data_IF_471364811358
#
_entry.id   IF_471364811358
#
_cell.length_a   1.000
_cell.length_b   1.000
_cell.length_c   1.000
_cell.angle_alpha   90.00
_cell.angle_beta   90.00
_cell.angle_gamma   90.00
#
_symmetry.space_group_name_H-M   'P 1'
#
loop_
_entity.id
_entity.type
_entity.pdbx_description
1 polymer ?
#
# COMPACT_ATOMS: atom_id res chain seq x y z
N UNK A 1 -10.75 3.55 26.89
CA UNK A 1 -11.04 3.50 25.47
C UNK A 1 -10.45 2.21 25.03
N UNK A 2 -11.02 1.04 24.92
CA UNK A 2 -9.75 -0.22 23.99
C UNK A 2 -9.23 0.25 23.26
N UNK A 3 -8.34 -0.30 23.17
CA UNK A 3 -7.07 0.75 22.57
C UNK A 3 -7.64 -0.28 21.11
N UNK A 4 -8.07 0.49 19.56
CA UNK A 4 -8.33 -0.29 18.36
C UNK A 4 -7.53 -1.54 18.19
N UNK A 5 -7.81 -3.11 18.02
CA UNK A 5 -7.24 -3.77 18.34
C UNK A 5 -6.56 -4.36 16.73
N UNK A 6 -5.22 -3.61 16.50
CA UNK A 6 -4.58 -4.08 14.73
C UNK A 6 -4.91 -5.32 14.09
N UNK A 7 -5.38 -5.80 13.25
CA UNK A 7 -5.86 -6.78 12.50
C UNK A 7 -4.08 -7.28 11.94
N UNK A 8 -3.69 -8.28 12.00
CA UNK A 8 -2.29 -8.66 11.27
C UNK A 8 -2.44 -9.03 9.80
N UNK A 9 -2.24 -7.61 9.19
CA UNK A 9 -2.50 -7.85 7.76
C UNK A 9 -1.20 -8.16 7.03
N UNK A 10 -1.60 -8.88 5.75
CA UNK A 10 0.34 -8.81 5.26
C UNK A 10 1.00 -7.64 5.06
N UNK A 11 2.03 -7.59 5.18
CA UNK A 11 2.72 -6.42 5.60
C UNK A 11 4.16 -6.83 4.32
N UNK A 12 4.47 -5.73 3.82
CA UNK A 12 6.12 -5.80 3.18
C UNK A 12 6.52 -4.59 3.50
N UNK A 13 8.30 -4.80 3.92
CA UNK A 13 9.19 -3.61 4.47
C UNK A 13 9.88 -2.66 2.71
N UNK A 14 9.83 -1.69 2.71
CA UNK A 14 10.20 -1.15 1.30
C UNK A 14 11.89 -1.79 1.47
N UNK A 15 12.46 -2.34 0.97
CA UNK A 15 13.70 -2.79 0.98
C UNK A 15 15.00 -2.22 0.65
N UNK A 16 14.82 -1.47 -0.20
CA UNK A 16 15.63 -0.44 -0.25
C UNK A 16 16.15 0.74 0.59
N UNK A 17 14.80 1.34 0.91
CA UNK A 17 15.18 2.60 2.14
C UNK A 17 14.90 1.33 3.78
N UNK A 18 14.48 0.82 3.57
CA UNK A 18 14.19 -0.05 5.13
C UNK A 18 13.04 1.24 5.81
N UNK A 19 12.30 1.91 5.80
CA UNK A 19 12.03 3.02 6.33
C UNK A 19 10.22 2.99 6.46
N UNK A 20 9.82 2.31 5.61
CA UNK A 20 8.36 2.14 5.56
C UNK A 20 7.96 0.57 5.27
N UNK A 21 6.52 0.39 5.69
CA UNK A 21 5.35 -0.63 5.60
C UNK A 21 4.59 -0.07 4.74
N UNK A 22 4.11 -1.22 4.07
CA UNK A 22 3.20 -1.58 3.17
C UNK A 22 2.21 -2.75 4.04
N UNK A 23 0.90 -2.28 4.11
CA UNK A 23 -0.26 -2.92 4.42
C UNK A 23 -1.15 -3.51 3.42
N UNK A 24 -1.08 -4.74 3.24
CA UNK A 24 -2.52 -5.15 1.94
C UNK A 24 -3.88 -5.45 2.91
N UNK A 25 -4.71 -5.01 2.94
CA UNK A 25 -6.21 -5.27 2.78
C UNK A 25 -6.84 -6.16 1.52
N UNK A 26 -7.19 -7.46 1.71
CA UNK A 26 -8.03 -8.19 0.98
C UNK A 26 -9.79 -7.74 0.52
N UNK A 27 -10.05 -6.82 1.76
CA UNK A 27 -11.76 -6.50 2.29
C UNK A 27 -11.64 -5.26 2.34
N UNK A 28 -12.84 -4.22 2.46
CA UNK A 28 -13.15 -3.29 2.64
C UNK A 28 -13.20 -3.23 4.23
N UNK A 29 -13.40 -3.99 5.01
CA UNK A 29 -14.06 -4.06 6.18
C UNK A 29 -12.23 -3.74 6.74
N UNK A 30 -11.53 -4.45 6.16
CA UNK A 30 -10.21 -4.90 6.44
C UNK A 30 -9.26 -3.13 6.46
N UNK A 31 -9.43 -2.89 5.12
CA UNK A 31 -9.02 -1.68 4.59
C UNK A 31 -9.62 0.10 5.58
N UNK A 32 -10.38 -0.52 5.76
CA UNK A 32 -11.45 0.42 6.35
C UNK A 32 -10.62 1.09 7.91
N UNK A 33 -10.72 -0.42 8.47
CA UNK A 33 -10.06 -0.30 9.74
C UNK A 33 -8.84 0.24 9.60
N UNK A 34 -7.73 -0.36 9.00
CA UNK A 34 -6.60 0.08 8.61
C UNK A 34 -6.71 1.39 8.53
N UNK A 35 -6.57 1.71 7.85
CA UNK A 35 -6.98 2.98 7.41
C UNK A 35 -7.61 4.17 8.39
N UNK A 36 -8.68 3.99 9.28
CA UNK A 36 -9.21 5.01 10.38
C UNK A 36 -7.65 4.99 11.53
N UNK A 37 -6.98 3.26 11.74
CA UNK A 37 -6.05 2.78 12.47
C UNK A 37 -4.69 4.27 12.50
N UNK A 38 -4.45 4.06 10.75
CA UNK A 38 -3.60 5.08 10.72
C UNK A 38 -3.47 6.22 10.60
N UNK A 39 -4.88 6.60 10.52
CA UNK A 39 -5.06 8.31 10.97
C UNK A 39 -5.49 8.90 9.53
N UNK A 40 -6.10 8.00 8.69
CA UNK A 40 -7.19 8.07 7.75
C UNK A 40 -8.62 8.33 8.08
N UNK A 41 -9.81 8.44 7.39
CA UNK A 41 -11.25 9.06 7.87
C UNK A 41 -11.94 7.55 8.28
N UNK A 42 -11.50 6.48 7.82
CA UNK A 42 -12.05 5.02 7.99
C UNK A 42 -13.39 4.96 7.18
N UNK A 43 -13.90 5.46 6.72
CA UNK A 43 -15.41 5.96 5.70
C UNK A 43 -15.28 4.88 4.50
N UNK A 44 -16.42 4.61 4.42
CA UNK A 44 -16.43 3.27 2.74
C UNK A 44 -16.36 4.23 1.67
N UNK A 45 -15.47 3.61 0.89
CA UNK A 45 -15.16 4.10 -0.51
C UNK A 45 -16.53 2.96 -1.35
N UNK A 46 -17.26 2.59 -1.96
CA UNK A 46 -17.91 2.22 -2.72
C UNK A 46 -17.99 1.81 -4.02
N UNK A 47 -17.05 2.55 -4.69
CA UNK A 47 -17.46 2.50 -6.24
C UNK A 47 -15.78 1.66 -6.62
N UNK A 48 -14.94 1.80 -5.93
CA UNK A 48 -13.28 1.31 -5.81
C UNK A 48 -12.96 0.01 -5.94
N UNK A 49 -12.36 -0.58 -6.88
CA UNK A 49 -12.24 -2.41 -6.58
C UNK A 49 -10.84 -2.41 -6.23
N UNK A 50 -10.05 -0.84 -5.71
CA UNK A 50 -8.80 -0.92 -5.48
C UNK A 50 -8.11 0.28 -4.52
N UNK A 51 -7.84 0.52 -3.39
CA UNK A 51 -7.27 1.41 -3.47
C UNK A 51 -5.67 1.47 -2.79
N UNK A 52 -4.98 2.85 -2.83
CA UNK A 52 -3.37 3.06 -2.63
C UNK A 52 -3.63 3.76 -1.19
N UNK A 53 -3.54 4.15 -0.12
CA UNK A 53 -3.54 5.41 0.65
C UNK A 53 -1.51 5.35 1.06
N UNK A 54 -1.61 6.25 1.54
CA UNK A 54 -0.06 6.80 2.21
C UNK A 54 -0.49 7.60 3.69
N UNK A 55 0.68 7.14 4.52
CA UNK A 55 -0.01 8.03 5.97
C UNK A 55 1.73 8.45 6.53
N UNK A 56 1.66 9.34 7.25
CA UNK A 56 2.59 9.99 7.92
C UNK A 56 2.61 10.18 9.62
N UNK A 57 3.23 9.60 10.29
CA UNK A 57 3.11 10.25 11.70
C UNK A 57 4.04 11.42 11.69
N UNK A 58 3.37 12.76 12.08
CA UNK A 58 3.51 13.88 11.73
C UNK A 58 5.20 14.09 13.27
N UNK A 59 4.86 13.82 13.94
CA UNK A 59 5.87 13.21 15.12
C UNK A 59 7.57 12.74 15.26
N UNK A 60 7.16 11.70 14.33
CA UNK A 60 8.67 10.78 14.24
C UNK A 60 9.12 10.56 12.43
N UNK A 61 7.94 11.52 11.20
CA UNK A 61 8.33 11.23 10.42
C UNK A 61 8.18 10.21 9.64
N UNK A 62 7.96 8.96 10.02
CA UNK A 62 8.03 7.54 9.84
C UNK A 62 6.38 7.40 9.03
N UNK A 63 6.52 6.74 7.74
CA UNK A 63 6.01 6.55 6.55
C UNK A 63 5.54 5.40 6.99
N UNK A 64 4.10 5.14 5.88
CA UNK A 64 3.68 4.22 6.01
C UNK A 64 2.17 3.75 4.60
N UNK A 65 1.38 2.64 4.05
CA UNK A 65 1.06 2.68 2.95
C UNK A 65 -0.13 1.39 2.89
N UNK A 66 -1.05 1.75 2.67
CA UNK A 66 -2.10 0.72 2.95
C UNK A 66 -2.47 0.80 1.38
N UNK A 67 -2.60 -0.87 0.72
CA UNK A 67 -3.11 -1.17 -0.60
C UNK A 67 -4.76 -2.05 -0.10
N UNK A 68 -5.52 -1.62 -0.76
CA UNK A 68 -6.68 -2.32 -0.80
C UNK A 68 -7.19 -2.99 -2.04
N UNK A 69 -7.12 -4.66 -2.46
CA UNK A 69 -7.99 -5.36 -3.17
C UNK A 69 -9.09 -5.88 -2.81
N UNK A 70 -10.34 -5.50 -3.69
CA UNK A 70 -11.38 -5.71 -3.26
C UNK A 70 -12.23 -6.63 -3.67
N UNK A 71 -11.65 -6.76 -5.15
CA UNK A 71 -12.42 -7.71 -6.57
C UNK A 71 -11.49 -8.81 -6.37
N UNK A 72 -10.10 -9.72 -5.74
CA UNK A 72 -9.52 -10.44 -5.57
C UNK A 72 -8.79 -10.62 -7.58
N UNK A 73 -8.69 -9.25 -8.00
CA UNK A 73 -8.14 -9.66 -9.47
C UNK A 73 -6.55 -9.19 -9.14
N UNK A 74 -6.06 -9.76 -9.70
CA UNK A 74 -4.59 -9.28 -9.94
C UNK A 74 -4.01 -8.20 -10.36
N UNK A 75 -4.80 -7.94 -11.50
CA UNK A 75 -5.04 -6.26 -12.46
C UNK A 75 -4.98 -5.40 -11.12
N UNK A 76 -6.00 -5.35 -10.47
CA UNK A 76 -6.29 -4.79 -9.09
C UNK A 76 -5.29 -4.36 -8.41
N UNK A 77 -4.55 -5.70 -7.99
CA UNK A 77 -3.39 -5.61 -7.27
C UNK A 77 -1.61 -5.12 -7.72
N UNK A 78 -1.89 -5.30 -9.36
CA UNK A 78 -0.52 -4.71 -9.52
C UNK A 78 -1.07 -3.03 -10.08
N UNK A 79 -1.86 -2.70 -9.91
CA UNK A 79 -2.25 -1.30 -10.34
C UNK A 79 -1.74 -0.04 -8.82
N UNK A 80 -2.76 -0.94 -8.08
CA UNK A 80 -2.39 -0.41 -6.71
C UNK A 80 -0.78 -0.27 -6.26
N UNK A 81 -0.20 -1.54 -6.61
CA UNK A 81 1.24 -1.64 -5.97
C UNK A 81 2.04 -0.41 -6.96
N UNK A 82 1.46 -0.32 -7.97
CA UNK A 82 1.97 1.00 -8.52
C UNK A 82 2.06 2.29 -7.57
N UNK A 83 0.68 2.53 -7.44
CA UNK A 83 0.42 4.09 -6.55
C UNK A 83 1.27 4.19 -5.44
N UNK A 84 1.23 2.40 -4.61
CA UNK A 84 2.48 3.27 -3.55
C UNK A 84 3.62 3.26 -4.02
N UNK A 85 4.18 2.26 -5.00
CA UNK A 85 5.59 2.84 -5.77
C UNK A 85 5.55 4.51 -6.16
N UNK A 86 5.09 4.96 -6.44
CA UNK A 86 4.85 6.63 -6.77
C UNK A 86 4.66 7.18 -5.32
N UNK A 87 4.60 6.96 -4.66
CA UNK A 87 4.34 7.41 -3.06
C UNK A 87 6.04 7.46 -2.72
N UNK A 88 6.14 6.29 -2.25
CA UNK A 88 8.13 6.32 -2.17
C UNK A 88 9.08 6.79 -3.05
N UNK A 89 8.87 6.53 -4.24
CA UNK A 89 9.87 7.07 -5.09
C UNK A 89 9.77 8.38 -4.75
N UNK A 90 8.31 8.93 -4.60
CA UNK A 90 8.35 10.80 -4.18
C UNK A 90 8.86 11.03 -2.80
N UNK A 91 8.46 10.43 -1.80
CA UNK A 91 8.84 10.60 -0.44
C UNK A 91 10.32 10.43 -0.04
N UNK A 92 10.96 10.04 -1.03
CA UNK A 92 12.69 10.23 -1.49
C UNK A 92 13.16 10.68 -2.27
N UNK A 93 12.37 11.59 -3.17
CA UNK A 93 12.95 12.45 -4.06
C UNK A 93 13.27 11.76 -5.42
N UNK A 94 13.29 10.41 -5.94
CA UNK A 94 13.15 9.72 -6.65
C UNK A 94 12.00 10.18 -7.88
N UNK A 95 12.53 10.34 -8.94
CA UNK A 95 11.42 10.58 -9.96
C UNK A 95 11.00 9.43 -10.98
N UNK A 96 9.98 9.59 -11.32
CA UNK A 96 9.16 8.80 -12.23
C UNK A 96 8.57 9.30 -13.64
N UNK A 97 9.68 10.18 -14.42
CA UNK A 97 9.69 10.43 -15.80
C UNK A 97 10.01 9.63 -16.86
N UNK A 98 8.90 9.62 -17.71
CA UNK A 98 9.28 9.01 -18.67
C UNK A 98 10.54 8.81 -19.16
N UNK A 99 10.98 9.72 -19.66
CA UNK A 99 12.65 10.10 -20.48
C UNK A 99 13.34 9.15 -18.80
N UNK A 100 13.23 9.03 -17.84
CA UNK A 100 13.90 8.78 -16.68
C UNK A 100 14.07 7.30 -16.85
N UNK A 101 15.44 6.76 -16.19
CA UNK A 101 15.90 5.26 -16.27
C UNK A 101 14.61 4.47 -15.58
N UNK A 102 13.90 5.05 -14.46
CA UNK A 102 12.61 4.64 -13.47
C UNK A 102 12.69 2.88 -13.04
N UNK A 103 14.36 2.26 -13.07
CA UNK A 103 14.74 1.13 -12.55
C UNK A 103 13.77 1.04 -10.95
N UNK A 104 14.19 2.11 -10.10
CA UNK A 104 13.90 2.09 -8.76
C UNK A 104 11.92 1.62 -8.73
N UNK A 105 11.59 2.06 -9.91
CA UNK A 105 9.81 2.14 -9.89
C UNK A 105 9.53 -0.02 -9.82
N UNK A 106 10.22 0.42 -11.56
CA UNK A 106 10.20 -1.19 -11.61
C UNK A 106 10.52 -1.86 -10.60
N UNK A 107 11.54 -2.36 -10.44
CA UNK A 107 11.61 -3.27 -9.43
C UNK A 107 11.15 -3.01 -7.93
N UNK A 108 10.89 -2.08 -7.78
CA UNK A 108 9.81 -2.04 -6.31
C UNK A 108 8.32 -2.59 -6.88
N UNK A 109 7.95 -2.39 -7.97
CA UNK A 109 6.69 -2.63 -8.06
C UNK A 109 6.51 -4.15 -8.33
N UNK A 110 7.83 -4.85 -8.88
CA UNK A 110 7.79 -6.16 -9.48
C UNK A 110 8.03 -7.20 -8.13
N UNK A 111 8.95 -6.43 -7.36
CA UNK A 111 8.86 -7.52 -5.44
C UNK A 111 7.94 -6.91 -4.99
N UNK A 112 7.08 -5.73 -4.92
CA UNK A 112 5.91 -5.72 -3.77
C UNK A 112 4.66 -6.72 -4.59
N UNK A 113 4.56 -6.89 -5.71
CA UNK A 113 3.45 -7.03 -6.61
C UNK A 113 3.74 -8.82 -5.84
N UNK A 114 4.83 -9.20 -6.23
CA UNK A 114 5.46 -10.86 -6.38
C UNK A 114 5.20 -11.12 -4.84
N UNK A 115 5.72 -10.11 -4.04
CA UNK A 115 5.67 -10.27 -2.67
C UNK A 115 3.66 -10.99 -2.01
N UNK A 116 3.22 -10.05 -2.18
CA UNK A 116 1.77 -9.78 -2.26
C UNK A 116 0.58 -10.89 -2.96
N UNK A 117 0.99 -11.14 -4.46
CA UNK A 117 0.30 -12.35 -5.54
C UNK A 117 0.05 -13.77 -4.52
N UNK A 118 0.53 -14.00 -3.55
CA UNK A 118 0.11 -15.37 -2.99
C UNK A 118 -1.35 -14.85 -1.82
N UNK A 119 -1.63 -13.66 -1.39
CA UNK A 119 -2.75 -13.57 -0.97
C UNK A 119 -3.79 -13.49 -1.73
N UNK A 120 -4.17 -13.04 -2.81
CA UNK A 120 -4.84 -13.00 -3.87
C UNK A 120 -5.02 -14.23 -4.15
N UNK A 121 -6.72 -14.48 -3.81
CA UNK A 121 -7.11 -15.91 -4.45
C UNK A 121 -8.09 -15.67 -5.64
N UNK A 122 -7.18 -16.37 -6.51
CA UNK A 122 -8.01 -16.49 -7.99
C UNK A 122 -9.14 -17.39 -7.80
N UNK A 123 -10.11 -17.51 -7.94
CA UNK A 123 -11.42 -18.42 -7.99
C UNK A 123 -11.47 -18.83 -9.20
#
# INVERSE_FOLDING_TARGET
>A
MAKAKWHRLPAFTIPLFQSAHVYLATTREQFQHADKFLGGSGDERPFNSGLASNYENTDTGERCYLIGVFDNQISTLVHECAHVCFYVCSDVGVTTKPEDANETYCYMLDRMFSHFLPYIKQE
#
